data_IF_451014766603
#
_entry.id   IF_451014766603
#
_cell.length_a   1.000
_cell.length_b   1.000
_cell.length_c   1.000
_cell.angle_alpha   90.00
_cell.angle_beta   90.00
_cell.angle_gamma   90.00
#
_symmetry.space_group_name_H-M   'P 1'
#
loop_
_entity.id
_entity.type
_entity.pdbx_description
1 polymer ?
#
# COMPACT_ATOMS: atom_id res chain seq x y z
N UNK A 1 -12.54 20.95 -8.45
CA UNK A 1 -11.80 20.30 -7.02
C UNK A 1 -11.01 19.31 -7.95
N UNK A 2 -9.53 18.78 -7.99
CA UNK A 2 -8.87 17.31 -8.73
C UNK A 2 -9.70 16.96 -8.30
N UNK A 3 -10.42 15.66 -9.00
CA UNK A 3 -10.04 14.28 -8.98
C UNK A 3 -9.19 13.44 -7.95
N UNK A 4 -9.50 12.87 -7.08
CA UNK A 4 -8.68 12.04 -5.99
C UNK A 4 -7.62 10.90 -6.57
N UNK A 5 -6.55 10.58 -6.61
CA UNK A 5 -5.87 9.83 -7.34
C UNK A 5 -5.35 8.88 -6.15
N UNK A 6 -4.91 7.66 -7.05
CA UNK A 6 -3.91 6.45 -6.25
C UNK A 6 -2.87 6.30 -6.94
N UNK A 7 -2.33 6.19 -6.50
CA UNK A 7 -0.72 5.69 -7.08
C UNK A 7 -0.19 4.62 -6.10
N UNK A 8 -0.49 3.24 -7.13
CA UNK A 8 0.00 1.82 -7.19
C UNK A 8 1.57 1.85 -7.76
N UNK A 9 2.41 1.36 -6.41
CA UNK A 9 3.79 0.67 -6.92
C UNK A 9 4.55 -0.26 -6.25
N UNK A 10 4.84 -0.60 -6.89
CA UNK A 10 6.04 -2.07 -6.52
C UNK A 10 6.91 -1.85 -5.59
N UNK A 11 7.40 -2.85 -4.56
CA UNK A 11 8.25 -2.58 -3.35
C UNK A 11 9.42 -3.33 -3.86
N UNK A 12 9.48 -4.43 -5.08
CA UNK A 12 10.37 -5.38 -5.36
C UNK A 12 10.07 -6.79 -5.05
N UNK A 13 10.43 -7.64 -5.46
CA UNK A 13 10.73 -9.05 -4.67
C UNK A 13 10.94 -9.61 -3.23
N UNK A 14 11.62 -8.14 -2.96
CA UNK A 14 12.47 -8.27 -1.61
C UNK A 14 13.06 -7.47 -0.82
N UNK A 15 14.56 -7.37 -0.41
CA UNK A 15 15.00 -6.48 0.47
C UNK A 15 14.85 -5.08 -0.63
N UNK A 16 15.44 -3.78 0.07
CA UNK A 16 15.38 -2.77 -0.33
C UNK A 16 16.42 -2.60 -1.84
N UNK A 17 17.60 -3.21 -1.74
CA UNK A 17 18.40 -2.80 -3.24
C UNK A 17 17.18 -3.49 -4.25
N UNK A 18 16.09 -4.08 -4.24
CA UNK A 18 15.14 -3.78 -5.20
C UNK A 18 13.91 -3.19 -5.65
N UNK A 19 14.23 -2.40 -4.62
CA UNK A 19 13.15 -0.97 -5.00
C UNK A 19 13.81 0.41 -6.01
N UNK A 20 13.12 0.73 -6.87
CA UNK A 20 13.03 1.44 -7.85
C UNK A 20 13.44 2.80 -7.53
N UNK A 21 14.00 3.92 -7.34
CA UNK A 21 14.52 5.33 -7.52
C UNK A 21 12.82 6.01 -7.47
N UNK A 22 12.38 5.44 -8.49
CA UNK A 22 10.89 6.03 -9.42
C UNK A 22 9.91 5.51 -7.82
N UNK A 23 9.50 4.36 -7.85
CA UNK A 23 8.99 3.98 -6.74
C UNK A 23 9.09 4.95 -5.12
N UNK A 24 10.46 5.29 -5.05
CA UNK A 24 10.58 5.57 -3.53
C UNK A 24 10.66 6.93 -3.86
N UNK A 25 10.66 7.82 -5.11
CA UNK A 25 10.36 8.82 -5.76
C UNK A 25 8.85 9.19 -5.11
N UNK A 26 7.70 8.39 -5.45
CA UNK A 26 6.40 8.41 -5.57
C UNK A 26 5.98 8.24 -3.77
N UNK A 27 6.65 7.39 -3.40
CA UNK A 27 6.44 7.27 -2.05
C UNK A 27 6.57 7.95 -1.31
N UNK A 28 7.70 9.31 -1.55
CA UNK A 28 8.04 10.38 -0.76
C UNK A 28 7.00 11.93 -1.20
N UNK A 29 6.37 11.47 -2.03
CA UNK A 29 5.71 12.71 -2.51
C UNK A 29 4.01 12.37 -2.11
N UNK A 30 3.95 11.21 -1.91
CA UNK A 30 2.20 10.48 -1.13
C UNK A 30 2.18 11.14 0.42
N UNK A 31 0.84 12.12 0.59
CA UNK A 31 0.48 12.34 2.23
C UNK A 31 0.32 11.26 2.57
N UNK A 32 -0.41 10.41 2.05
CA UNK A 32 -1.24 8.95 2.62
C UNK A 32 -0.24 7.70 2.36
N UNK A 33 -0.01 6.85 3.21
CA UNK A 33 0.67 5.44 2.55
C UNK A 33 -0.46 4.30 3.00
N UNK A 34 -0.25 3.07 2.35
CA UNK A 34 -1.10 2.40 2.54
C UNK A 34 -0.10 1.25 1.84
N UNK A 35 0.08 -0.12 2.79
CA UNK A 35 1.23 -1.30 2.03
C UNK A 35 0.13 -2.31 2.34
N UNK A 36 -0.03 -3.30 1.22
CA UNK A 36 -0.78 -4.75 1.22
C UNK A 36 -0.37 -5.50 2.82
N UNK A 37 0.98 -5.26 3.47
CA UNK A 37 1.63 -5.90 4.61
C UNK A 37 3.03 -5.48 5.10
N UNK A 38 2.64 -5.23 6.47
CA UNK A 38 4.14 -4.91 6.78
C UNK A 38 5.57 -6.01 7.08
N UNK A 39 4.69 -7.37 6.55
CA UNK A 39 6.00 -8.29 6.63
C UNK A 39 6.43 -8.61 4.88
N UNK A 40 6.49 -7.63 4.56
CA UNK A 40 6.96 -7.48 3.01
C UNK A 40 8.49 -6.68 3.65
N UNK A 41 9.75 -7.41 3.20
CA UNK A 41 11.03 -6.95 3.61
C UNK A 41 11.13 -5.63 3.07
N UNK A 42 10.78 -4.65 2.27
CA UNK A 42 11.02 -3.71 1.94
C UNK A 42 9.72 -2.49 2.50
N UNK A 43 8.46 -3.31 3.37
CA UNK A 43 7.95 -2.61 3.81
C UNK A 43 7.85 -1.34 4.93
N UNK A 44 9.37 -1.19 5.80
CA UNK A 44 10.02 -0.21 6.17
C UNK A 44 10.37 0.60 5.38
N UNK A 45 10.49 0.66 4.22
CA UNK A 45 10.95 1.51 3.36
C UNK A 45 9.63 2.97 3.43
N UNK A 46 8.64 2.61 3.54
CA UNK A 46 7.43 3.12 3.54
C UNK A 46 6.57 3.68 5.10
N UNK A 47 7.91 4.69 5.56
CA UNK A 47 7.35 4.89 6.46
C UNK A 47 5.80 5.43 6.94
N UNK A 48 5.31 5.21 8.22
CA UNK A 48 3.83 5.62 8.64
C UNK A 48 2.88 5.29 7.87
N UNK A 49 3.32 3.81 6.88
CA UNK A 49 1.93 3.43 6.22
C UNK A 49 0.90 2.37 7.40
N UNK A 50 -0.32 2.42 6.53
CA UNK A 50 -1.21 1.33 7.29
C UNK A 50 -1.26 0.23 6.48
N UNK A 51 -0.98 -0.67 7.05
CA UNK A 51 -0.95 -2.29 6.83
C UNK A 51 -2.16 -2.67 6.73
N UNK A 52 -2.74 -3.80 5.42
CA UNK A 52 -3.99 -3.98 5.70
C UNK A 52 -3.86 -5.65 6.22
N UNK A 53 -2.62 -5.77 7.43
CA UNK A 53 -3.00 -7.43 7.84
C UNK A 53 -3.71 -7.62 8.42
N UNK A 54 -4.54 -7.10 9.50
CA UNK A 54 -6.03 -7.17 10.01
C UNK A 54 -6.93 -7.24 8.84
N UNK A 55 -6.87 -6.91 7.56
CA UNK A 55 -7.95 -7.47 6.74
C UNK A 55 -7.54 -9.08 5.75
N UNK A 56 -6.29 -9.28 6.11
CA UNK A 56 -5.44 -10.69 5.51
C UNK A 56 -6.12 -11.78 6.88
N UNK A 57 -6.13 -11.23 7.89
CA UNK A 57 -6.39 -12.21 9.19
C UNK A 57 -7.84 -12.21 9.69
N UNK A 58 -8.83 -11.26 9.00
CA UNK A 58 -10.10 -11.81 9.14
C UNK A 58 -11.01 -12.16 7.96
N UNK A 59 -10.77 -11.86 6.34
CA UNK A 59 -11.06 -12.33 5.53
C UNK A 59 -10.94 -13.85 5.46
N UNK A 60 -12.11 -14.67 4.81
CA UNK A 60 -12.29 -15.80 4.24
C UNK A 60 -11.46 -16.33 2.78
N UNK A 61 -11.99 -14.93 2.46
CA UNK A 61 -11.25 -15.23 1.24
C UNK A 61 -10.74 -14.01 0.08
N UNK A 62 -9.72 -14.24 -0.52
CA UNK A 62 -8.52 -13.63 -0.91
C UNK A 62 -9.72 -12.36 -1.66
N UNK A 63 -10.84 -12.26 -2.59
CA UNK A 63 -11.85 -12.00 -2.99
C UNK A 63 -12.20 -11.13 -2.16
N UNK A 64 -12.63 -11.44 -0.96
CA UNK A 64 -12.81 -10.28 0.11
C UNK A 64 -11.81 -9.68 0.73
N UNK A 65 -10.61 -10.09 0.73
CA UNK A 65 -9.95 -8.88 0.98
C UNK A 65 -9.48 -8.23 -0.08
N UNK A 66 -9.12 -8.20 -1.10
CA UNK A 66 -9.37 -7.36 -2.36
C UNK A 66 -10.33 -6.07 -2.35
N UNK A 67 -11.49 -6.48 -2.09
CA UNK A 67 -13.19 -5.77 -2.27
C UNK A 67 -12.71 -4.96 -1.12
N UNK A 68 -12.49 -5.46 0.52
CA UNK A 68 -12.64 -4.44 1.38
C UNK A 68 -11.02 -3.29 1.23
N UNK A 69 -9.76 -3.92 0.79
CA UNK A 69 -8.67 -3.01 0.97
C UNK A 69 -9.18 -1.78 -0.42
N UNK A 70 -9.99 -2.17 -1.18
CA UNK A 70 -10.09 -0.92 -1.99
C UNK A 70 -10.72 0.00 -1.70
N UNK A 71 -12.07 -0.53 -1.12
CA UNK A 71 -13.66 0.34 -0.50
C UNK A 71 -12.61 1.35 0.38
N UNK A 72 -11.47 1.06 1.46
CA UNK A 72 -10.43 1.72 2.22
C UNK A 72 -9.86 2.67 1.28
N UNK A 73 -9.30 2.33 0.30
CA UNK A 73 -8.50 3.19 -0.72
C UNK A 73 -9.29 4.29 -0.94
N UNK A 74 -10.56 4.22 -1.59
CA UNK A 74 -11.29 5.00 -2.06
C UNK A 74 -11.77 5.91 -1.04
N UNK A 75 -12.23 5.42 0.06
CA UNK A 75 -12.60 5.95 1.27
C UNK A 75 -11.20 6.95 1.65
N UNK A 76 -10.29 6.80 2.23
CA UNK A 76 -8.90 7.71 2.24
C UNK A 76 -8.83 8.50 1.00
N UNK A 77 -9.06 8.26 -0.07
CA UNK A 77 -8.74 9.48 -1.11
C UNK A 77 -10.08 10.24 -1.41
N UNK A 78 -10.60 10.06 -0.61
CA UNK A 78 -12.07 11.35 -0.75
C UNK A 78 -11.53 12.42 0.25
#
# INVERSE_FOLDING_TARGET
>A
MAQPVVTVVGLGPGGPEYVTEHTLAEIRRATHHFVRTSRHPSASLVADAVSFDDVYEQADTFDDVYAEITERLVAAAH
#
